data_IF_770271498631
#
_entry.id   IF_770271498631
#
_cell.length_a   1.000
_cell.length_b   1.000
_cell.length_c   1.000
_cell.angle_alpha   90.00
_cell.angle_beta   90.00
_cell.angle_gamma   90.00
#
_symmetry.space_group_name_H-M   'P 1'
#
loop_
_entity.id
_entity.type
_entity.pdbx_description
1 polymer ?
#
# COMPACT_ATOMS: atom_id res chain seq x y z
N UNK A 1 27.01 3.25 -29.57
CA UNK A 1 25.97 2.65 -28.96
C UNK A 1 24.76 4.15 -29.28
N UNK A 2 24.04 3.40 -29.74
CA UNK A 2 23.02 5.10 -29.86
C UNK A 2 22.02 5.62 -28.81
N UNK A 3 21.98 6.89 -28.43
CA UNK A 3 21.56 7.08 -26.92
C UNK A 3 20.16 6.54 -26.86
N UNK A 4 19.49 5.74 -27.52
CA UNK A 4 18.33 5.19 -27.09
C UNK A 4 18.70 3.79 -26.40
N UNK A 5 19.56 3.21 -27.03
CA UNK A 5 20.13 2.10 -26.83
C UNK A 5 20.21 2.20 -24.90
N UNK A 6 20.79 3.05 -24.47
CA UNK A 6 21.27 3.00 -22.59
C UNK A 6 19.69 3.48 -22.05
N UNK A 7 18.99 3.76 -22.67
CA UNK A 7 17.56 3.96 -21.99
C UNK A 7 16.86 3.17 -21.29
N UNK A 8 16.72 1.71 -22.77
CA UNK A 8 16.03 0.51 -22.29
C UNK A 8 16.28 -0.79 -21.96
N UNK A 9 18.09 -0.44 -21.63
CA UNK A 9 18.31 -1.55 -20.81
C UNK A 9 17.62 -2.77 -20.18
N UNK A 10 17.31 -3.76 -20.31
CA UNK A 10 16.98 -4.85 -19.25
C UNK A 10 18.09 -5.72 -18.32
N UNK A 11 17.17 -6.32 -17.50
CA UNK A 11 17.82 -7.06 -16.33
C UNK A 11 17.64 -8.36 -16.69
N UNK A 12 18.53 -9.48 -16.65
CA UNK A 12 18.34 -10.30 -17.20
C UNK A 12 16.91 -11.06 -16.26
N UNK A 13 16.46 -11.85 -16.76
CA UNK A 13 15.83 -13.19 -15.90
C UNK A 13 16.14 -14.07 -15.54
N UNK A 14 17.03 -14.17 -14.47
CA UNK A 14 17.82 -15.46 -13.90
C UNK A 14 17.30 -16.96 -13.93
N UNK A 15 17.51 -17.64 -14.78
CA UNK A 15 16.15 -18.66 -15.03
C UNK A 15 16.79 -19.68 -13.44
N UNK A 16 17.50 -19.76 -12.83
CA UNK A 16 17.94 -20.56 -11.74
C UNK A 16 17.77 -19.61 -10.78
N UNK A 17 16.73 -19.67 -10.30
CA UNK A 17 15.90 -18.95 -8.94
C UNK A 17 16.49 -19.59 -7.71
N UNK A 18 17.83 -20.44 -7.59
CA UNK A 18 18.22 -21.11 -6.52
C UNK A 18 19.87 -20.87 -6.55
N UNK A 19 20.45 -20.11 -6.99
CA UNK A 19 22.18 -19.87 -7.04
C UNK A 19 22.72 -18.22 -5.86
N UNK A 20 21.65 -17.15 -6.34
CA UNK A 20 22.59 -16.28 -5.14
C UNK A 20 21.99 -16.69 -3.62
N UNK A 21 23.28 -16.70 -2.92
CA UNK A 21 23.25 -16.82 -1.27
C UNK A 21 22.79 -15.44 -1.07
N UNK A 22 21.31 -15.17 -0.83
CA UNK A 22 20.75 -13.84 -0.14
C UNK A 22 21.07 -13.76 1.26
N UNK A 23 21.29 -14.40 2.11
CA UNK A 23 21.62 -14.89 3.68
C UNK A 23 20.42 -15.16 3.94
N UNK A 24 19.29 -14.39 3.21
CA UNK A 24 17.98 -15.25 3.41
C UNK A 24 17.37 -16.60 4.00
N UNK A 25 16.88 -16.95 5.04
CA UNK A 25 16.16 -17.84 5.28
C UNK A 25 14.55 -18.36 4.96
N UNK A 26 14.63 -18.95 3.58
CA UNK A 26 13.07 -19.10 3.21
C UNK A 26 12.53 -19.92 3.83
N UNK A 27 11.57 -19.39 4.25
CA UNK A 27 10.56 -20.07 5.93
C UNK A 27 8.97 -20.00 5.39
N UNK A 28 8.78 -18.94 4.33
CA UNK A 28 7.15 -18.33 4.42
C UNK A 28 6.45 -19.85 3.29
N UNK A 29 5.52 -20.14 3.79
CA UNK A 29 4.64 -20.58 2.92
C UNK A 29 3.09 -19.83 2.71
N UNK A 30 2.55 -20.64 1.63
CA UNK A 30 0.82 -19.52 1.16
C UNK A 30 0.16 -18.96 2.29
N UNK A 31 0.07 -19.34 3.56
CA UNK A 31 -0.64 -19.00 4.38
C UNK A 31 0.56 -17.71 5.36
N UNK A 32 1.27 -18.17 5.07
CA UNK A 32 2.22 -16.89 6.53
C UNK A 32 2.09 -15.71 4.86
N UNK A 33 2.16 -15.95 3.91
CA UNK A 33 2.09 -14.96 2.66
C UNK A 33 1.31 -14.07 2.27
N UNK A 34 -0.41 -14.90 2.42
CA UNK A 34 -1.32 -14.99 2.91
C UNK A 34 -1.82 -13.77 3.92
N UNK A 35 -1.51 -14.16 5.23
CA UNK A 35 -1.48 -12.88 6.78
C UNK A 35 -0.08 -11.66 6.10
N UNK A 36 0.62 -12.14 5.50
CA UNK A 36 0.99 -10.95 4.92
C UNK A 36 0.60 -9.61 4.44
N UNK A 37 -0.09 -10.65 3.02
CA UNK A 37 -1.20 -9.50 2.64
C UNK A 37 -2.02 -9.25 3.09
N UNK A 38 -3.04 -9.53 3.83
CA UNK A 38 -3.54 -9.39 4.96
C UNK A 38 -3.68 -8.15 5.71
N UNK A 39 -2.08 -8.60 6.27
CA UNK A 39 -1.65 -7.43 7.52
C UNK A 39 -1.00 -5.68 6.95
N UNK A 40 -0.88 -5.75 5.70
CA UNK A 40 -0.63 -5.09 4.38
C UNK A 40 -1.57 -4.08 4.19
N UNK A 41 -2.81 -4.94 3.75
CA UNK A 41 -3.94 -4.00 3.06
C UNK A 41 -5.07 -3.79 4.08
N UNK A 42 -5.25 -4.53 5.41
CA UNK A 42 -6.36 -3.95 5.79
C UNK A 42 -5.68 -2.80 7.05
N UNK A 43 -6.17 -2.19 6.67
CA UNK A 43 -5.42 -0.12 7.65
C UNK A 43 -6.32 0.93 7.35
N UNK A 44 -5.72 1.94 7.51
CA UNK A 44 -6.53 3.43 7.04
C UNK A 44 -7.70 3.35 6.31
N UNK A 45 -7.68 2.14 5.41
CA UNK A 45 -8.45 2.21 4.14
C UNK A 45 -10.12 1.85 4.68
N UNK A 46 -9.83 0.92 5.40
CA UNK A 46 -11.42 0.38 6.03
C UNK A 46 -11.44 0.99 7.38
N UNK A 47 -10.52 1.13 8.36
CA UNK A 47 -10.38 1.79 9.57
C UNK A 47 -10.93 3.22 9.32
N UNK A 48 -10.55 4.04 8.60
CA UNK A 48 -11.24 5.17 8.85
C UNK A 48 -11.47 5.86 7.53
N UNK A 49 -10.88 5.85 6.12
CA UNK A 49 -11.34 6.39 5.19
C UNK A 49 -12.75 5.91 4.65
N UNK A 50 -12.96 4.68 4.75
CA UNK A 50 -14.72 4.23 4.50
C UNK A 50 -15.93 5.31 4.96
N UNK A 51 -15.14 5.37 6.45
CA UNK A 51 -16.82 6.84 7.83
C UNK A 51 -16.41 8.09 6.59
N UNK A 52 -15.19 8.51 6.01
CA UNK A 52 -15.08 9.58 5.76
C UNK A 52 -16.05 9.84 3.85
N UNK A 53 -15.08 8.58 3.45
CA UNK A 53 -15.98 8.63 1.83
C UNK A 53 -17.25 7.79 1.81
N UNK A 54 -17.89 7.14 2.86
CA UNK A 54 -19.55 6.86 3.26
C UNK A 54 -20.06 8.37 3.24
N UNK A 55 -19.58 9.28 4.31
CA UNK A 55 -20.15 10.69 4.31
C UNK A 55 -19.50 11.79 3.26
N UNK A 56 -19.26 12.27 2.47
CA UNK A 56 -18.76 12.97 1.92
C UNK A 56 -18.54 12.82 0.43
N UNK A 57 -18.45 11.75 0.22
CA UNK A 57 -18.50 10.87 -1.30
C UNK A 57 -19.30 10.14 -1.67
N UNK A 58 -19.24 8.87 -1.68
CA UNK A 58 -20.64 7.59 -1.96
C UNK A 58 -21.97 7.80 -0.98
N UNK A 59 -22.13 7.94 0.19
CA UNK A 59 -22.99 7.70 0.90
C UNK A 59 -23.11 5.93 1.08
N UNK A 60 -24.49 5.68 1.27
CA UNK A 60 -24.44 3.99 1.42
C UNK A 60 -23.91 3.03 0.09
N UNK A 61 -23.74 3.93 -1.20
CA UNK A 61 -23.40 3.22 -2.58
C UNK A 61 -21.26 3.14 -2.44
N UNK A 62 -21.26 3.36 -1.13
CA UNK A 62 -19.65 3.52 -0.80
C UNK A 62 -19.64 1.88 -1.57
N UNK A 63 -20.21 0.83 -0.83
CA UNK A 63 -20.24 -0.54 -1.36
C UNK A 63 -19.63 -1.11 -2.95
N UNK A 64 -20.58 -0.11 -3.76
CA UNK A 64 -20.29 -0.14 -5.42
C UNK A 64 -18.70 0.40 -5.60
N UNK A 65 -18.53 1.23 -4.46
CA UNK A 65 -17.44 1.85 -4.67
C UNK A 65 -16.04 0.64 -4.38
N UNK A 66 -16.42 -0.10 -3.35
CA UNK A 66 -15.60 -1.07 -2.99
C UNK A 66 -15.50 -2.20 -4.33
N UNK A 67 -16.38 -2.58 -4.87
CA UNK A 67 -16.51 -3.36 -5.88
C UNK A 67 -15.93 -2.55 -7.14
N UNK A 68 -15.98 -1.20 -7.33
CA UNK A 68 -15.22 -0.83 -8.54
C UNK A 68 -13.54 -0.83 -8.61
N UNK A 69 -13.54 -0.12 -7.31
CA UNK A 69 -11.84 -0.23 -6.94
C UNK A 69 -11.29 -1.46 -6.83
N UNK A 70 -11.75 -2.70 -6.20
CA UNK A 70 -11.71 -4.19 -5.43
C UNK A 70 -11.13 -4.85 -7.25
N UNK A 71 -12.33 -4.70 -8.44
CA UNK A 71 -12.08 -5.12 -9.66
C UNK A 71 -10.92 -4.53 -10.50
N UNK A 72 -10.99 -3.06 -9.73
CA UNK A 72 -9.78 -2.36 -10.43
C UNK A 72 -8.22 -3.37 -9.94
N UNK A 73 -8.40 -3.36 -8.58
CA UNK A 73 -6.80 -4.03 -8.36
C UNK A 73 -6.73 -5.26 -8.39
N UNK A 74 -8.24 -6.38 -8.69
CA UNK A 74 -7.80 -7.62 -9.06
C UNK A 74 -7.47 -8.16 -9.84
N UNK A 75 -7.70 -7.08 -11.37
CA UNK A 75 -6.77 -7.21 -12.65
C UNK A 75 -5.77 -7.08 -12.67
N UNK A 76 -4.97 -5.68 -12.01
CA UNK A 76 -3.60 -5.95 -11.16
C UNK A 76 -3.20 -6.49 -10.68
N UNK A 77 -3.88 -7.21 -9.66
CA UNK A 77 -3.15 -8.74 -8.77
C UNK A 77 -2.75 -9.86 -9.65
N UNK A 78 -3.35 -10.07 -11.04
CA UNK A 78 -3.73 -11.16 -11.35
C UNK A 78 -2.62 -10.56 -12.39
N UNK A 79 -2.11 -9.50 -13.07
CA UNK A 79 -0.61 -9.39 -13.51
C UNK A 79 0.79 -9.35 -12.51
N UNK A 80 0.67 -8.99 -11.25
CA UNK A 80 1.20 -8.57 -10.45
C UNK A 80 1.37 -10.39 -10.03
N UNK A 81 0.67 -11.33 -9.99
CA UNK A 81 0.79 -12.77 -9.71
C UNK A 81 1.59 -13.52 -11.11
N UNK A 82 1.70 -13.00 -12.00
CA UNK A 82 2.50 -13.32 -13.54
C UNK A 82 4.12 -13.43 -13.51
N UNK A 83 3.63 -11.99 -13.24
CA UNK A 83 5.35 -11.44 -13.30
C UNK A 83 6.10 -11.93 -11.66
N UNK A 84 5.65 -11.58 -10.69
CA UNK A 84 6.32 -12.42 -9.38
C UNK A 84 5.73 -13.50 -9.38
N UNK A 85 5.47 -14.69 -10.15
CA UNK A 85 5.63 -16.22 -10.59
C UNK A 85 6.88 -16.23 -11.74
N UNK A 86 6.74 -15.02 -12.40
CA UNK A 86 7.72 -15.52 -13.86
C UNK A 86 9.37 -15.40 -13.64
N UNK A 87 9.37 -14.00 -12.70
CA UNK A 87 10.43 -13.08 -12.74
C UNK A 87 11.19 -13.45 -11.22
N UNK A 88 10.36 -13.12 -10.26
CA UNK A 88 10.86 -13.33 -8.63
C UNK A 88 11.91 -12.52 -8.39
N UNK A 89 12.45 -12.69 -6.88
CA UNK A 89 13.33 -11.54 -6.59
C UNK A 89 12.75 -10.43 -5.89
N UNK A 90 13.68 -9.49 -5.11
CA UNK A 90 12.91 -8.40 -4.02
C UNK A 90 12.95 -7.14 -5.14
N UNK A 91 11.86 -6.88 -5.83
CA UNK A 91 11.82 -5.45 -6.50
C UNK A 91 10.21 -5.34 -6.76
N UNK A 92 9.32 -5.86 -6.48
CA UNK A 92 8.00 -5.55 -6.88
C UNK A 92 8.00 -4.62 -8.18
N UNK A 93 7.09 -3.92 -8.62
CA UNK A 93 6.90 -2.98 -9.89
C UNK A 93 8.41 -2.83 -10.34
N UNK A 94 9.40 -2.24 -9.52
CA UNK A 94 10.40 -2.12 -9.75
C UNK A 94 11.48 -2.78 -11.02
N UNK A 95 11.63 -4.08 -10.05
CA UNK A 95 12.01 -5.67 -10.39
C UNK A 95 11.36 -5.74 -12.17
N UNK A 96 9.94 -5.56 -12.05
CA UNK A 96 9.18 -6.42 -13.31
C UNK A 96 9.59 -5.19 -14.17
N UNK A 97 9.81 -4.04 -13.97
CA UNK A 97 9.78 -2.81 -15.38
C UNK A 97 11.00 -3.28 -15.73
N UNK A 98 12.14 -3.26 -15.10
CA UNK A 98 13.69 -3.59 -14.93
C UNK A 98 14.15 -4.96 -16.02
N UNK A 99 13.11 -6.13 -15.46
CA UNK A 99 13.48 -7.27 -16.53
C UNK A 99 12.17 -6.87 -18.27
N UNK A 100 11.33 -6.36 -17.85
CA UNK A 100 10.12 -6.07 -18.82
C UNK A 100 10.31 -5.02 -19.67
N UNK A 101 10.65 -3.54 -19.22
CA UNK A 101 10.60 -2.71 -20.00
C UNK A 101 11.37 -1.55 -20.03
N UNK A 102 12.59 -2.03 -19.22
CA UNK A 102 14.10 -1.56 -19.48
C UNK A 102 14.48 -0.53 -17.92
N UNK A 103 15.42 0.19 -18.07
CA UNK A 103 16.13 1.18 -17.01
C UNK A 103 15.45 2.14 -16.89
N UNK A 104 15.11 3.02 -17.89
CA UNK A 104 14.17 4.00 -17.85
C UNK A 104 12.76 4.27 -16.79
N UNK A 105 12.07 3.20 -17.58
CA UNK A 105 10.66 3.01 -16.79
C UNK A 105 11.09 2.45 -15.56
N UNK A 106 11.87 1.52 -14.92
CA UNK A 106 12.43 1.01 -14.20
C UNK A 106 12.86 2.59 -12.82
N UNK A 107 13.58 3.15 -13.73
CA UNK A 107 13.76 3.83 -13.11
C UNK A 107 12.65 5.06 -12.41
N UNK A 108 11.69 5.49 -13.39
CA UNK A 108 10.47 6.54 -13.05
C UNK A 108 9.54 5.76 -12.22
N UNK A 109 9.38 4.24 -12.27
CA UNK A 109 8.73 3.78 -11.60
C UNK A 109 9.25 3.53 -10.07
N UNK A 110 10.36 3.16 -9.98
CA UNK A 110 11.90 2.79 -9.00
C UNK A 110 11.24 4.40 -7.67
N UNK A 111 11.18 5.54 -8.53
CA UNK A 111 11.08 6.94 -7.96
C UNK A 111 9.65 7.04 -7.11
N UNK A 112 8.66 6.53 -8.01
CA UNK A 112 7.54 6.70 -7.58
C UNK A 112 7.35 6.21 -6.63
N UNK A 113 7.67 5.01 -6.45
CA UNK A 113 7.70 3.51 -5.48
C UNK A 113 7.87 4.68 -4.18
N UNK A 114 8.98 5.18 -3.97
CA UNK A 114 9.89 5.76 -3.34
C UNK A 114 8.56 6.70 -2.46
N UNK A 115 7.84 7.55 -3.18
CA UNK A 115 6.18 8.82 -2.78
C UNK A 115 5.76 7.88 -2.50
N UNK A 116 5.04 6.58 -3.02
CA UNK A 116 4.10 5.82 -2.66
C UNK A 116 3.97 5.38 -1.35
N UNK A 117 5.06 4.56 -1.09
CA UNK A 117 5.34 4.01 0.31
C UNK A 117 5.41 4.61 1.23
N UNK A 118 6.75 5.98 1.00
CA UNK A 118 6.81 7.23 1.99
C UNK A 118 5.37 7.41 2.44
N UNK A 119 4.94 8.19 1.26
CA UNK A 119 3.20 8.81 1.79
C UNK A 119 2.56 8.14 2.18
N UNK A 120 2.30 6.66 2.05
CA UNK A 120 1.56 5.92 2.50
C UNK A 120 1.61 5.32 4.06
N UNK A 121 3.01 5.22 4.38
CA UNK A 121 3.15 5.32 5.72
C UNK A 121 2.59 6.52 6.65
N UNK A 122 2.69 7.89 6.02
CA UNK A 122 2.31 8.72 6.44
C UNK A 122 0.87 9.00 6.66
N UNK A 123 -0.03 8.34 5.33
CA UNK A 123 -0.95 8.09 5.76
C UNK A 123 -1.83 7.56 6.92
N UNK A 124 -1.31 6.48 6.59
CA UNK A 124 -1.71 5.10 7.50
C UNK A 124 -1.32 5.89 9.54
N UNK A 125 -0.44 6.50 9.54
CA UNK A 125 0.02 7.24 10.70
C UNK A 125 -1.06 8.32 11.15
N UNK A 126 -1.55 8.77 10.30
CA UNK A 126 -2.82 9.93 10.80
C UNK A 126 -3.61 8.96 10.62
N UNK A 127 -4.30 8.40 9.86
CA UNK A 127 -4.98 7.52 10.27
C UNK A 127 -4.83 6.31 12.00
N UNK A 128 -3.82 6.30 12.67
CA UNK A 128 -3.41 5.32 13.80
C UNK A 128 -3.61 6.47 14.73
N UNK A 129 -3.34 7.48 14.51
CA UNK A 129 -3.53 9.01 15.50
C UNK A 129 -4.91 9.08 16.31
N UNK A 130 -5.82 9.07 15.34
CA UNK A 130 -7.06 9.27 15.51
C UNK A 130 -7.31 8.36 16.51
N UNK A 131 -7.23 6.66 16.47
CA UNK A 131 -7.55 5.45 17.08
C UNK A 131 -6.63 5.83 18.54
N UNK A 132 -5.38 6.16 18.67
CA UNK A 132 -4.54 6.02 19.96
C UNK A 132 -4.97 7.26 20.37
N UNK A 133 -5.77 8.56 19.73
CA UNK A 133 -6.40 9.89 20.75
C UNK A 133 -7.39 8.93 21.40
N UNK A 134 -8.24 8.08 20.54
CA UNK A 134 -9.44 7.56 21.49
C UNK A 134 -9.44 6.54 22.52
N UNK A 135 -8.58 6.09 22.55
CA UNK A 135 -8.01 5.41 23.73
C UNK A 135 -7.52 6.62 24.65
N UNK A 136 -6.70 7.65 24.53
CA UNK A 136 -5.78 8.40 25.49
C UNK A 136 -7.42 9.29 25.94
N UNK A 137 -8.16 9.46 25.11
CA UNK A 137 -9.44 10.12 26.02
C UNK A 137 -9.90 9.13 27.01
N UNK A 138 -10.60 8.02 26.19
CA UNK A 138 -10.83 7.04 27.37
C UNK A 138 -10.02 7.12 28.42
N UNK A 139 -8.77 7.33 28.67
CA UNK A 139 -8.46 7.43 29.95
C UNK A 139 -7.88 8.44 30.41
N UNK A 140 -8.86 9.70 30.22
CA UNK A 140 -8.75 10.94 30.29
C UNK A 140 -7.54 11.90 30.18
N UNK A 141 -6.31 11.58 29.44
CA UNK A 141 -5.52 11.46 28.26
C UNK A 141 -5.66 12.23 27.55
N UNK A 142 -6.78 12.57 26.70
CA UNK A 142 -7.23 13.09 25.73
C UNK A 142 -6.30 14.53 24.78
N UNK A 143 -5.73 14.26 23.63
CA UNK A 143 -4.57 15.04 23.13
C UNK A 143 -5.67 16.40 22.77
N UNK A 144 -4.98 17.63 23.35
CA UNK A 144 -5.87 19.05 22.69
C UNK A 144 -5.61 19.42 20.96
N UNK A 145 -6.54 19.64 20.34
CA UNK A 145 -6.23 19.62 18.36
C UNK A 145 -5.74 19.81 17.93
N UNK A 146 -4.56 21.07 18.86
CA UNK A 146 -3.44 21.72 18.41
C UNK A 146 -2.13 20.67 17.48
N UNK A 147 -2.21 19.30 18.81
CA UNK A 147 -1.10 18.58 18.83
C UNK A 147 -1.59 16.78 17.66
N UNK A 148 -3.04 17.05 17.36
CA UNK A 148 -3.49 16.40 16.83
C UNK A 148 -3.95 16.62 14.95
N UNK A 149 -3.71 17.47 14.63
CA UNK A 149 -4.16 18.64 13.36
C UNK A 149 -2.84 18.86 12.69
N UNK A 150 -2.20 18.89 11.44
CA UNK A 150 -1.52 19.72 10.48
C UNK A 150 -1.75 21.27 10.67
N UNK A 151 -1.58 22.07 10.18
CA UNK A 151 -1.77 23.35 9.98
C UNK A 151 -2.91 23.43 9.37
N UNK A 152 -3.06 23.00 7.96
CA UNK A 152 -3.78 22.80 7.06
C UNK A 152 -5.49 22.52 7.90
N UNK A 153 -5.69 21.84 9.00
CA UNK A 153 -6.91 21.54 9.98
C UNK A 153 -6.93 22.35 11.04
N UNK A 154 -5.66 23.64 11.04
CA UNK A 154 -5.91 23.99 12.48
C UNK A 154 -4.81 24.04 13.04
N UNK A 155 -4.30 22.64 13.71
CA UNK A 155 -3.76 22.41 14.22
C UNK A 155 -2.12 22.96 14.37
N UNK A 156 -1.45 22.66 14.94
CA UNK A 156 0.24 22.67 14.61
C UNK A 156 1.07 21.61 14.53
N UNK A 157 0.81 20.57 14.62
CA UNK A 157 1.52 18.92 14.02
C UNK A 157 0.74 18.29 14.71
N UNK A 158 0.45 16.80 13.56
CA UNK A 158 -0.34 15.47 14.31
C UNK A 158 1.13 15.47 15.04
N UNK A 159 1.18 15.11 16.36
CA UNK A 159 2.39 14.93 17.44
C UNK A 159 2.33 13.29 17.38
N UNK A 160 0.99 12.83 17.52
CA UNK A 160 1.14 10.47 17.29
C UNK A 160 1.59 10.13 16.52
N UNK A 161 1.27 10.72 15.00
CA UNK A 161 1.41 10.56 13.92
C UNK A 161 2.85 10.70 13.71
N UNK A 162 3.17 11.21 13.78
CA UNK A 162 4.86 11.58 13.81
C UNK A 162 5.87 10.81 14.68
N UNK A 163 4.95 10.83 15.68
CA UNK A 163 5.73 10.17 16.91
C UNK A 163 5.69 8.15 16.70
N UNK A 164 4.86 8.17 15.92
CA UNK A 164 4.75 6.35 15.48
C UNK A 164 5.38 6.25 14.57
N UNK A 165 5.97 6.97 13.73
CA UNK A 165 6.76 6.89 12.24
C UNK A 165 8.19 6.69 12.52
N UNK A 166 8.81 7.85 13.73
CA UNK A 166 9.67 7.78 14.27
C UNK A 166 10.09 6.47 14.77
N UNK A 167 9.06 6.00 16.19
CA UNK A 167 9.05 4.85 16.66
C UNK A 167 9.38 3.72 15.91
N UNK A 168 8.74 3.59 14.91
CA UNK A 168 8.97 2.30 13.61
C UNK A 168 9.88 2.59 13.12
N UNK A 169 10.69 3.89 12.68
CA UNK A 169 11.86 3.73 12.38
C UNK A 169 12.92 3.81 13.13
N UNK A 170 12.89 3.66 14.80
CA UNK A 170 14.03 2.82 15.93
C UNK A 170 13.93 1.39 15.82
N UNK A 171 12.45 0.86 15.77
CA UNK A 171 12.40 -0.13 15.93
C UNK A 171 12.67 -1.15 14.15
N UNK A 172 12.50 -0.85 13.01
CA UNK A 172 13.55 -1.01 12.27
C UNK A 172 14.71 -0.73 11.92
N UNK A 173 15.46 0.20 12.77
CA UNK A 173 16.65 0.67 12.78
C UNK A 173 17.72 -0.27 13.54
N UNK A 174 17.18 -0.86 15.10
CA UNK A 174 17.35 -1.75 16.38
C UNK A 174 17.39 -3.13 15.16
N UNK A 175 17.07 -3.13 14.04
CA UNK A 175 16.88 -4.73 13.06
C UNK A 175 16.41 -5.68 14.20
N UNK A 176 14.82 -5.55 14.30
CA UNK A 176 13.49 -5.95 14.77
C UNK A 176 13.18 -6.61 13.61
N UNK A 177 13.22 -7.54 12.77
CA UNK A 177 12.60 -7.91 11.91
C UNK A 177 11.34 -8.14 12.01
N UNK A 178 10.25 -7.98 11.92
CA UNK A 178 8.98 -8.22 11.92
C UNK A 178 9.21 -9.91 11.93
N UNK A 179 8.74 -10.89 12.95
CA UNK A 179 8.67 -12.03 13.40
C UNK A 179 7.43 -12.52 12.71
N UNK A 180 7.33 -13.30 11.96
CA UNK A 180 5.89 -14.37 10.93
C UNK A 180 5.15 -14.12 12.19
N UNK A 181 5.06 -15.11 13.14
CA UNK A 181 4.91 -15.11 14.47
C UNK A 181 4.04 -13.93 14.53
N UNK A 182 4.36 -12.70 15.21
CA UNK A 182 4.16 -11.63 15.71
C UNK A 182 3.27 -10.87 14.46
N UNK A 183 3.40 -11.06 13.43
CA UNK A 183 2.98 -9.84 12.26
C UNK A 183 1.37 -11.24 12.18
N UNK A 184 1.53 -12.39 12.36
CA UNK A 184 0.67 -13.51 12.87
C UNK A 184 -0.56 -13.14 13.10
N UNK A 185 -0.04 -12.54 14.60
CA UNK A 185 -0.98 -12.80 16.02
C UNK A 185 -1.52 -11.18 15.44
N UNK A 186 -0.62 -10.16 15.38
CA UNK A 186 -1.29 -8.64 15.14
C UNK A 186 -2.42 -8.85 13.78
N UNK A 187 -2.40 -9.55 13.17
CA UNK A 187 -3.12 -9.81 11.78
C UNK A 187 -4.69 -10.54 12.46
N UNK A 188 -4.46 -11.75 13.47
CA UNK A 188 -5.74 -12.01 14.04
C UNK A 188 -6.32 -11.20 14.96
N UNK A 189 -5.21 -10.28 15.46
CA UNK A 189 -6.09 -9.55 16.63
C UNK A 189 -7.09 -8.26 15.66
N UNK A 190 -6.30 -7.82 14.59
CA UNK A 190 -7.35 -6.76 13.31
C UNK A 190 -8.42 -8.04 12.95
N UNK A 191 -8.20 -9.12 12.57
CA UNK A 191 -9.39 -9.81 11.77
C UNK A 191 -10.36 -10.24 12.52
N UNK A 192 -10.19 -10.05 14.31
CA UNK A 192 -11.15 -10.75 15.09
C UNK A 192 -11.76 -8.98 15.52
N UNK A 193 -11.06 -8.17 15.85
CA UNK A 193 -11.90 -7.07 15.75
C UNK A 193 -12.87 -6.31 14.68
N UNK A 194 -12.28 -7.25 13.41
CA UNK A 194 -13.49 -6.75 12.40
C UNK A 194 -14.58 -7.93 12.94
N UNK A 195 -14.76 -9.10 13.17
CA UNK A 195 -15.35 -10.08 13.01
C UNK A 195 -16.08 -9.51 14.14
N UNK A 196 -15.94 -9.32 15.59
CA UNK A 196 -16.83 -8.39 16.92
C UNK A 196 -17.22 -7.55 16.55
N UNK A 197 -16.89 -6.52 15.32
CA UNK A 197 -17.87 -5.38 14.68
C UNK A 197 -18.85 -5.90 13.93
N UNK A 198 -18.47 -6.64 12.91
CA UNK A 198 -19.96 -7.68 12.25
C UNK A 198 -20.89 -7.95 12.94
N UNK A 199 -20.32 -8.95 13.84
CA UNK A 199 -21.58 -9.75 15.03
C UNK A 199 -22.33 -8.67 15.58
N UNK A 200 -21.45 -7.40 16.24
CA UNK A 200 -22.38 -6.84 17.22
C UNK A 200 -23.19 -5.58 16.47
N UNK A 201 -22.64 -5.20 15.21
CA UNK A 201 -23.64 -4.14 14.61
C UNK A 201 -24.58 -4.91 13.32
N UNK A 202 -24.34 -6.24 13.01
CA UNK A 202 -24.99 -6.63 11.87
C UNK A 202 -26.78 -7.16 12.43
N UNK A 203 -27.03 -7.22 13.48
CA UNK A 203 -28.19 -6.98 14.19
C UNK A 203 -28.82 -5.34 14.38
N UNK A 204 -28.21 -4.46 14.54
CA UNK A 204 -28.44 -3.23 14.33
C UNK A 204 -28.82 -2.32 13.15
N UNK A 205 -28.42 -2.89 12.12
CA UNK A 205 -28.73 -2.74 10.48
C UNK A 205 -30.34 -2.23 10.31
N UNK A 206 -29.96 -0.42 9.92
CA UNK A 206 -31.88 -0.22 9.74
C UNK A 206 -31.90 0.06 8.13
N UNK A 207 -32.48 -0.61 7.45
CA UNK A 207 -32.46 -0.28 5.78
C UNK A 207 -33.08 0.94 5.81
N UNK A 208 -33.53 1.56 6.32
CA UNK A 208 -33.55 3.36 6.49
C UNK A 208 -32.52 3.84 6.21
N UNK A 209 -31.52 3.35 7.27
CA UNK A 209 -29.93 4.16 6.78
C UNK A 209 -29.88 4.33 5.45
N UNK A 210 -30.11 3.58 4.46
CA UNK A 210 -29.80 3.02 2.96
C UNK A 210 -29.98 3.90 1.87
N UNK A 211 -31.44 4.82 2.53
CA UNK A 211 -32.29 5.79 1.80
C UNK A 211 -31.47 7.27 1.95
N UNK A 212 -31.86 7.70 0.79
CA UNK A 212 -31.26 7.70 -0.23
C UNK A 212 -29.55 6.96 -0.89
N UNK A 213 -29.79 5.85 -1.47
CA UNK A 213 -28.64 4.79 -1.66
C UNK A 213 -27.49 5.57 -2.43
N UNK A 214 -27.67 6.48 -3.66
CA UNK A 214 -26.48 7.12 -4.12
C UNK A 214 -27.19 8.55 -4.11
N UNK A 215 -26.72 8.83 -2.62
CA UNK A 215 -26.74 10.65 -2.85
C UNK A 215 -26.15 11.59 -3.36
N UNK A 216 -24.61 11.20 -3.76
CA UNK A 216 -23.85 11.57 -4.68
C UNK A 216 -24.17 11.49 -5.93
N UNK A 217 -24.86 10.37 -6.41
CA UNK A 217 -24.96 9.79 -7.84
C UNK A 217 -23.77 8.73 -8.68
N UNK A 218 -23.88 8.49 -9.51
CA UNK A 218 -22.56 7.55 -9.85
C UNK A 218 -21.16 8.19 -9.81
N UNK A 219 -20.85 9.64 -10.19
CA UNK A 219 -20.12 10.31 -9.79
C UNK A 219 -19.21 10.36 -8.19
N UNK A 220 -19.94 10.35 -7.38
CA UNK A 220 -20.05 9.86 -6.19
C UNK A 220 -19.49 9.04 -6.07
N UNK A 221 -19.85 7.53 -6.46
CA UNK A 221 -19.42 6.46 -6.35
C UNK A 221 -18.23 6.07 -6.65
N UNK A 222 -17.69 6.58 -8.08
CA UNK A 222 -16.24 6.40 -8.50
C UNK A 222 -15.10 7.69 -7.83
N UNK A 223 -16.11 8.54 -7.22
CA UNK A 223 -14.80 9.06 -6.15
C UNK A 223 -14.51 8.91 -4.58
N UNK A 224 -15.44 7.94 -4.18
CA UNK A 224 -15.68 7.37 -3.12
C UNK A 224 -14.22 6.22 -3.82
N UNK A 225 -14.84 5.38 -5.18
CA UNK A 225 -13.66 4.31 -5.08
C UNK A 225 -12.28 4.69 -5.21
N UNK A 226 -12.40 5.90 -6.14
CA UNK A 226 -10.65 6.62 -6.12
C UNK A 226 -10.13 6.87 -5.02
N UNK A 227 -11.01 7.30 -3.88
CA UNK A 227 -10.87 7.57 -2.39
C UNK A 227 -10.06 6.03 -1.83
N UNK A 228 -11.32 5.08 -1.97
CA UNK A 228 -11.07 3.94 -1.27
C UNK A 228 -10.38 2.63 -1.86
N UNK A 229 -9.47 3.48 -2.84
CA UNK A 229 -8.85 2.67 -3.51
C UNK A 229 -7.30 2.54 -3.05
N UNK A 230 -7.11 3.20 -2.02
CA UNK A 230 -5.98 3.34 -0.58
C UNK A 230 -6.56 2.05 0.18
N UNK A 231 -7.62 1.74 0.16
CA UNK A 231 -7.48 0.28 1.31
C UNK A 231 -7.48 -0.90 0.37
N UNK A 232 -6.82 -0.93 -0.73
CA UNK A 232 -6.41 -2.25 -1.49
C UNK A 232 -4.95 -2.20 -1.74
N UNK A 233 -4.07 -1.08 -1.24
CA UNK A 233 -2.97 -0.93 -1.20
C UNK A 233 -2.23 -1.93 -0.48
N UNK A 234 -1.15 -2.83 -0.77
CA UNK A 234 -0.63 -3.56 0.27
C UNK A 234 -0.36 -5.45 -1.00
N UNK A 235 -1.39 -5.38 -1.30
CA UNK A 235 -1.39 -6.74 -2.15
C UNK A 235 0.07 -7.32 -2.27
N UNK A 236 0.62 -6.74 -3.73
CA UNK A 236 2.40 -6.12 -3.87
C UNK A 236 3.34 -5.85 -2.93
N UNK A 237 3.14 -6.00 -1.66
CA UNK A 237 4.14 -6.25 -0.56
C UNK A 237 4.20 -7.54 -0.56
N UNK A 238 3.61 -8.40 -0.62
CA UNK A 238 3.54 -9.62 -0.96
C UNK A 238 5.33 -9.92 -1.53
N UNK A 239 4.68 -9.29 -2.78
CA UNK A 239 6.20 -9.81 -3.94
C UNK A 239 7.30 -9.43 -3.71
N UNK A 240 7.63 -8.54 -2.20
CA UNK A 240 9.07 -7.95 -1.84
C UNK A 240 9.57 -9.66 -0.70
N UNK A 241 8.45 -10.23 -0.28
CA UNK A 241 8.89 -11.33 0.62
C UNK A 241 9.29 -12.65 -0.20
N UNK A 242 9.38 -12.83 -1.76
CA UNK A 242 10.18 -13.66 -2.41
C UNK A 242 11.35 -14.34 -2.31
N UNK A 243 12.14 -13.55 -1.45
CA UNK A 243 13.54 -14.45 -1.38
C UNK A 243 13.15 -15.00 0.06
N UNK A 244 12.61 -14.95 0.80
CA UNK A 244 11.97 -15.66 2.11
C UNK A 244 10.80 -16.94 1.60
N UNK A 245 9.66 -17.07 0.64
CA UNK A 245 8.90 -17.64 0.55
C UNK A 245 10.00 -19.12 -0.04
N UNK A 246 9.22 -20.35 0.28
CA UNK A 246 9.78 -21.62 0.22
C UNK A 246 9.87 -22.17 -1.50
N UNK A 247 8.28 -21.93 -2.06
CA UNK A 247 7.86 -22.07 -3.61
C UNK A 247 7.46 -20.74 -4.08
N UNK A 248 8.72 -19.55 -4.24
CA UNK A 248 7.70 -18.54 -5.00
C UNK A 248 7.22 -18.34 -5.80
N UNK A 249 7.01 -18.61 -6.76
CA UNK A 249 6.72 -19.36 -7.93
C UNK A 249 4.80 -19.71 -8.12
N UNK A 250 4.46 -20.37 -6.93
CA UNK A 250 3.30 -20.76 -6.71
C UNK A 250 3.19 -19.99 -5.56
N UNK A 251 3.45 -20.05 -4.23
CA UNK A 251 3.01 -19.42 -3.06
C UNK A 251 2.66 -17.92 -3.15
N UNK A 252 3.56 -17.02 -4.17
CA UNK A 252 3.25 -15.64 -4.09
C UNK A 252 2.26 -15.37 -5.19
N UNK A 253 1.73 -16.46 -5.73
CA UNK A 253 0.76 -15.86 -6.50
C UNK A 253 -0.96 -16.43 -5.78
N UNK A 254 -0.63 -17.08 -5.08
CA UNK A 254 -1.92 -17.13 -3.84
C UNK A 254 -1.68 -16.28 -2.76
N UNK A 255 -0.53 -16.08 -2.37
CA UNK A 255 -0.71 -14.85 -1.19
C UNK A 255 -1.02 -13.45 -1.87
N UNK A 256 -0.74 -13.28 -3.08
CA UNK A 256 -1.74 -11.85 -3.73
C UNK A 256 -2.94 -12.05 -3.98
N UNK A 257 -2.98 -13.12 -4.17
CA UNK A 257 -5.13 -13.26 -4.69
C UNK A 257 -5.83 -13.22 -3.69
N UNK A 258 -5.16 -14.60 -2.65
CA UNK A 258 -6.50 -14.58 -1.65
C UNK A 258 -6.44 -13.76 -0.59
N UNK A 259 -5.16 -13.09 -0.85
CA UNK A 259 -5.17 -11.92 0.30
C UNK A 259 -6.35 -10.67 -0.04
N UNK A 260 -6.20 -10.34 -1.25
CA UNK A 260 -6.85 -9.14 -2.29
C UNK A 260 -8.11 -9.82 -1.73
N UNK A 261 -8.56 -10.81 -2.70
CA UNK A 261 -9.90 -11.65 -2.07
C UNK A 261 -10.94 -11.49 -1.33
N UNK A 262 -9.98 -11.99 -0.04
CA UNK A 262 -10.68 -11.93 1.43
C UNK A 262 -10.59 -10.34 2.32
N UNK A 263 -9.61 -9.95 1.76
CA UNK A 263 -9.86 -8.00 1.89
C UNK A 263 -11.17 -7.28 1.43
N UNK A 264 -11.74 -7.57 0.28
CA UNK A 264 -12.53 -7.45 -0.75
C UNK A 264 -13.92 -7.85 0.27
N UNK A 265 -14.04 -9.08 0.44
CA UNK A 265 -15.06 -9.45 1.04
C UNK A 265 -15.40 -8.54 2.23
N UNK A 266 -14.68 -8.34 3.37
CA UNK A 266 -14.47 -7.90 4.46
C UNK A 266 -15.05 -6.67 4.39
N UNK A 267 -13.80 -5.66 3.05
CA UNK A 267 -14.73 -4.32 3.07
C UNK A 267 -15.95 -4.11 2.50
N UNK A 268 -16.26 -5.17 1.58
CA UNK A 268 -17.47 -4.71 1.40
C UNK A 268 -18.97 -5.01 2.64
N UNK A 269 -18.66 -6.03 3.64
CA UNK A 269 -19.09 -6.61 4.14
C UNK A 269 -19.07 -5.12 5.68
N UNK A 270 -18.14 -4.57 6.28
CA UNK A 270 -17.96 -3.73 6.80
C UNK A 270 -18.84 -2.58 6.22
N UNK A 271 -18.24 -2.06 4.81
CA UNK A 271 -19.04 -0.52 4.87
C UNK A 271 -20.17 -0.46 4.38
N UNK A 272 -21.26 -1.99 3.93
CA UNK A 272 -22.97 -1.95 4.38
C UNK A 272 -22.93 -1.99 5.82
N UNK A 273 -22.49 -2.72 6.95
CA UNK A 273 -23.04 -2.51 8.13
C UNK A 273 -22.84 -1.61 9.00
N UNK A 274 -21.19 -0.74 8.38
CA UNK A 274 -21.38 0.98 8.99
C UNK A 274 -22.29 1.56 8.41
N UNK A 275 -22.61 1.45 7.14
CA UNK A 275 -23.81 2.81 6.64
C UNK A 275 -25.43 2.04 7.18
N UNK A 276 -25.42 0.89 7.27
CA UNK A 276 -26.50 0.35 7.78
C UNK A 276 -27.11 0.28 9.62
N UNK A 277 -25.79 0.84 10.10
CA UNK A 277 -26.21 0.89 11.38
C UNK A 277 -26.14 2.40 11.75
N UNK A 278 -25.84 3.44 10.92
CA UNK A 278 -25.82 4.79 11.18
C UNK A 278 -25.82 5.54 9.72
N UNK A 279 -26.63 6.84 9.75
CA UNK A 279 -26.96 7.46 8.50
C UNK A 279 -25.17 8.21 8.27
N UNK A 280 -24.75 8.18 7.06
CA UNK A 280 -23.92 8.07 6.54
C UNK A 280 -23.46 9.63 6.88
N UNK A 281 -24.07 10.90 7.13
CA UNK A 281 -23.35 12.00 7.36
C UNK A 281 -22.76 11.97 8.41
N UNK A 282 -23.04 11.23 8.94
CA UNK A 282 -22.51 11.13 10.75
C UNK A 282 -21.09 10.33 10.87
N UNK A 283 -20.70 9.23 9.22
CA UNK A 283 -19.38 9.01 9.78
C UNK A 283 -18.48 9.66 9.46
N UNK A 284 -17.97 11.13 9.09
CA UNK A 284 -17.19 11.55 8.67
C UNK A 284 -16.27 11.76 10.29
N UNK A 285 -15.94 10.79 10.84
CA UNK A 285 -15.04 11.23 12.43
C UNK A 285 -13.87 10.23 12.04
N UNK A 286 -12.85 10.35 12.80
CA UNK A 286 -11.36 9.83 12.91
C UNK A 286 -11.31 8.25 12.90
N UNK A 287 -12.29 7.95 13.51
CA UNK A 287 -12.75 6.54 14.44
C UNK A 287 -14.04 5.91 14.08
N UNK A 288 -14.46 5.88 12.85
CA UNK A 288 -15.68 5.33 12.20
C UNK A 288 -16.17 3.96 13.28
N UNK A 289 -15.52 2.85 12.97
CA UNK A 289 -15.58 1.62 13.18
C UNK A 289 -16.16 1.61 15.06
N UNK A 290 -15.05 2.34 15.45
CA UNK A 290 -15.61 2.32 16.52
C UNK A 290 -16.51 3.36 17.50
N UNK A 291 -16.40 4.41 16.87
CA UNK A 291 -17.38 5.36 17.00
C UNK A 291 -18.92 4.59 16.89
N UNK A 292 -19.47 3.54 16.11
CA UNK A 292 -20.71 2.77 16.09
C UNK A 292 -20.87 2.03 17.18
N UNK A 293 -19.52 1.44 17.55
CA UNK A 293 -19.75 0.81 18.72
C UNK A 293 -20.34 1.69 19.98
N UNK A 294 -19.48 2.79 20.46
CA UNK A 294 -19.74 3.38 21.18
C UNK A 294 -21.40 3.85 21.18
N UNK A 295 -21.92 4.54 19.62
CA UNK A 295 -22.89 5.17 19.61
C UNK A 295 -24.40 4.14 20.28
N UNK A 296 -23.75 2.80 20.02
CA UNK A 296 -24.43 1.25 20.03
C UNK A 296 -24.73 0.72 21.25
N UNK A 297 -24.25 1.80 22.85
CA UNK A 297 -23.74 0.93 24.03
C UNK A 297 -22.48 0.10 23.93
N UNK A 298 -21.94 -0.20 23.12
CA UNK A 298 -21.21 -1.44 23.43
C UNK A 298 -19.68 -0.65 23.55
N UNK A 299 -19.18 -0.14 24.39
CA UNK A 299 -18.25 0.28 25.06
C UNK A 299 -17.02 -0.83 24.42
N UNK A 300 -17.22 -1.90 24.91
CA UNK A 300 -15.39 -2.85 25.41
C UNK A 300 -15.99 -3.56 24.01
N UNK A 301 -16.61 -3.53 23.01
CA UNK A 301 -16.47 -3.78 21.59
C UNK A 301 -15.73 -2.43 20.72
N UNK A 302 -15.79 -1.38 21.23
CA UNK A 302 -15.03 -0.35 20.77
C UNK A 302 -13.51 -0.45 21.02
N UNK A 303 -13.58 -0.91 22.31
CA UNK A 303 -12.27 -0.44 22.86
C UNK A 303 -11.09 -1.60 22.17
N UNK A 304 -12.20 -3.28 22.24
CA UNK A 304 -11.41 -4.09 21.05
C UNK A 304 -11.11 -3.77 19.76
N UNK A 305 -11.79 -3.32 18.95
CA UNK A 305 -12.14 -2.59 17.73
C UNK A 305 -10.95 -1.23 17.26
N UNK A 306 -10.94 -0.71 18.36
CA UNK A 306 -10.07 0.48 18.22
C UNK A 306 -8.66 -0.17 18.52
N UNK A 307 -8.35 -1.24 19.39
CA UNK A 307 -6.89 -2.02 19.63
C UNK A 307 -6.68 -2.94 19.02
N UNK A 308 -7.83 -3.23 18.09
CA UNK A 308 -7.51 -3.77 16.88
C UNK A 308 -7.18 -3.20 15.38
N UNK A 309 -7.45 -2.10 15.57
CA UNK A 309 -7.17 -0.85 14.48
C UNK A 309 -5.71 -0.61 14.66
N UNK A 310 -5.55 0.10 15.75
CA UNK A 310 -3.89 0.11 16.10
C UNK A 310 -3.17 -0.61 16.32
N UNK A 311 -3.64 -2.00 16.58
CA UNK A 311 -2.53 -3.17 15.93
C UNK A 311 -2.34 -3.08 14.58
N UNK A 312 -3.75 -2.87 13.78
CA UNK A 312 -2.98 -3.43 12.49
C UNK A 312 -3.03 -2.18 11.29
N UNK A 313 -2.94 -0.90 12.17
CA UNK A 313 -2.25 0.07 11.40
C UNK A 313 -1.12 0.20 11.67
N UNK A 314 -0.11 -0.13 12.63
CA UNK A 314 0.86 -0.58 13.19
C UNK A 314 1.25 -1.20 11.88
N UNK A 315 0.92 -2.43 11.74
CA UNK A 315 1.71 -3.71 10.93
C UNK A 315 1.35 -2.67 9.70
N UNK A 316 0.48 -2.51 9.09
CA UNK A 316 0.41 -2.08 7.46
C UNK A 316 2.16 -0.87 7.18
N UNK A 317 2.22 0.47 8.51
CA UNK A 317 3.29 0.87 8.51
C UNK A 317 4.68 -0.11 8.54
N UNK A 318 4.74 -0.54 9.37
CA UNK A 318 5.77 -2.05 9.35
C UNK A 318 6.16 -2.44 8.05
N UNK A 319 5.03 -2.94 7.38
CA UNK A 319 5.13 -3.71 6.30
C UNK A 319 5.39 -2.74 5.13
N UNK A 320 4.98 -1.47 5.13
CA UNK A 320 4.53 -0.56 3.76
C UNK A 320 6.70 -0.24 4.39
N UNK A 321 6.85 0.33 5.36
CA UNK A 321 8.43 0.96 5.72
C UNK A 321 9.54 0.11 5.56
N UNK A 322 9.13 -1.63 5.64
CA UNK A 322 10.08 -2.35 5.27
C UNK A 322 10.92 -2.53 4.02
N UNK A 323 8.85 -2.70 3.16
CA UNK A 323 9.26 -2.62 1.42
C UNK A 323 9.83 -1.19 1.10
N UNK A 324 9.23 -0.16 1.51
CA UNK A 324 10.25 1.05 1.00
C UNK A 324 12.03 1.26 0.98
N UNK A 325 12.33 0.62 2.66
CA UNK A 325 13.60 0.53 2.39
C UNK A 325 14.23 -0.62 1.77
N UNK A 326 13.75 -1.89 1.32
CA UNK A 326 14.36 -2.46 0.36
C UNK A 326 14.25 -2.49 -0.90
N UNK A 327 13.21 -0.98 -1.47
CA UNK A 327 13.16 -0.73 -2.67
C UNK A 327 14.35 0.66 -3.24
N UNK A 328 14.71 1.36 -1.94
CA UNK A 328 15.72 2.02 -2.00
C UNK A 328 16.85 1.76 -1.90
N UNK A 329 17.03 0.56 -1.40
CA UNK A 329 18.20 -0.39 -1.09
C UNK A 329 19.01 -1.15 -2.37
N UNK A 330 17.24 -1.84 -3.13
CA UNK A 330 17.85 -2.26 -4.81
C UNK A 330 17.82 -1.51 -5.43
N UNK A 331 17.36 -0.10 -5.59
CA UNK A 331 17.19 1.02 -6.55
C UNK A 331 19.12 1.15 -6.51
N UNK A 332 19.54 1.70 -4.95
CA UNK A 332 21.25 2.01 -4.61
C UNK A 332 22.29 0.89 -5.25
N UNK A 333 21.83 -0.55 -4.81
CA UNK A 333 22.87 -1.30 -5.89
C UNK A 333 22.54 -1.89 -7.00
N UNK A 334 22.11 -1.43 -7.60
CA UNK A 334 21.79 -1.11 -9.23
C UNK A 334 22.19 -0.04 -9.76
N UNK A 335 23.29 1.36 -8.76
CA UNK A 335 23.55 2.23 -9.04
C UNK A 335 23.04 3.06 -9.85
N UNK A 336 21.50 3.22 -9.41
CA UNK A 336 20.53 4.43 -9.88
C UNK A 336 20.62 5.35 -8.69
N UNK A 337 20.70 4.75 -7.48
CA UNK A 337 21.38 5.93 -6.35
C UNK A 337 22.35 6.17 -5.48
N UNK A 338 22.56 7.16 -4.65
CA UNK A 338 24.36 6.84 -4.44
C UNK A 338 24.43 5.91 -3.51
N UNK A 339 25.78 5.25 -3.53
CA UNK A 339 26.12 4.22 -2.91
C UNK A 339 25.74 4.03 -1.47
N UNK A 340 25.67 5.13 -1.05
CA UNK A 340 25.16 5.58 0.55
C UNK A 340 24.37 4.88 1.06
N UNK A 341 23.30 4.96 0.46
CA UNK A 341 22.08 3.75 0.62
C UNK A 341 22.69 2.58 0.35
N UNK A 342 22.63 1.82 -0.04
CA UNK A 342 23.60 0.50 -0.07
C UNK A 342 23.68 0.26 1.01
N UNK A 343 24.30 0.92 1.87
CA UNK A 343 25.08 0.02 3.16
C UNK A 343 24.22 -0.08 3.94
N UNK A 344 24.52 -1.86 4.42
CA UNK A 344 24.44 -2.09 5.42
C UNK A 344 25.15 -2.24 7.18
N UNK A 345 24.12 -1.89 8.26
CA UNK A 345 24.72 -2.14 9.45
C UNK A 345 25.39 -3.81 9.49
N UNK A 346 26.77 -3.94 9.90
CA UNK A 346 26.59 -5.45 10.09
C UNK A 346 26.72 -5.93 11.66
N UNK A 347 25.81 -5.56 12.20
CA UNK A 347 25.21 -6.12 13.67
C UNK A 347 23.58 -6.36 13.01
N UNK A 348 23.05 -5.27 12.60
CA UNK A 348 21.52 -5.52 12.45
C UNK A 348 21.07 -6.23 11.35
N UNK A 349 22.05 -6.28 10.43
CA UNK A 349 21.70 -6.13 8.78
C UNK A 349 20.34 -5.23 7.89
N UNK A 350 20.30 -4.06 8.65
CA UNK A 350 19.54 -3.33 8.18
C UNK A 350 20.46 -2.33 7.75
N UNK A 351 19.50 -1.58 6.54
CA UNK A 351 19.82 -0.25 5.62
C UNK A 351 19.38 0.94 6.78
N UNK A 352 20.11 1.18 8.13
CA UNK A 352 19.81 2.25 9.21
C UNK A 352 19.88 3.61 8.97
N UNK A 353 20.53 3.98 7.68
CA UNK A 353 20.43 5.43 7.28
C UNK A 353 19.76 5.62 6.27
N UNK A 354 18.87 4.92 5.69
CA UNK A 354 17.45 4.46 4.18
C UNK A 354 16.62 5.17 5.79
N UNK A 355 16.49 4.06 6.61
CA UNK A 355 15.35 4.06 7.85
C UNK A 355 14.72 5.45 8.07
N UNK A 356 15.98 6.10 8.88
CA UNK A 356 16.25 7.25 9.52
C UNK A 356 15.86 8.37 8.65
N UNK A 357 16.22 8.68 7.32
CA UNK A 357 16.36 9.37 6.36
C UNK A 357 14.84 9.37 5.72
N UNK A 358 14.27 8.47 5.34
CA UNK A 358 13.20 8.56 4.80
C UNK A 358 11.98 8.37 6.36
N UNK A 359 12.48 7.82 7.05
CA UNK A 359 11.70 8.30 8.30
C UNK A 359 11.48 9.47 9.04
N UNK A 360 12.44 10.05 9.16
CA UNK A 360 12.24 12.25 9.19
C UNK A 360 11.08 12.46 8.09
N UNK A 361 11.49 12.14 7.21
CA UNK A 361 10.43 12.78 5.95
C UNK A 361 9.07 12.21 5.85
N UNK A 362 8.93 10.95 6.11
CA UNK A 362 7.97 10.58 6.26
C UNK A 362 7.15 10.85 7.99
N UNK A 363 7.50 11.10 8.81
CA UNK A 363 7.17 11.99 9.99
C UNK A 363 6.63 13.22 10.04
N UNK A 364 7.14 13.90 9.28
CA UNK A 364 7.12 15.62 8.42
C UNK A 364 5.84 15.24 7.77
N UNK A 365 5.59 14.74 6.90
CA UNK A 365 4.53 14.25 6.46
C UNK A 365 3.14 13.91 6.64
N UNK A 366 3.48 12.83 7.71
CA UNK A 366 2.34 12.35 8.65
C UNK A 366 1.93 14.12 9.94
N UNK A 367 2.74 14.76 10.26
CA UNK A 367 2.72 15.47 11.14
C UNK A 367 2.06 17.18 10.73
N UNK A 368 2.42 17.34 9.18
CA UNK A 368 2.22 18.18 9.00
C UNK A 368 0.87 18.39 7.36
N UNK A 369 0.71 17.37 7.33
CA UNK A 369 -0.41 16.86 6.16
C UNK A 369 -1.53 16.51 6.53
N UNK A 370 -2.58 16.92 5.73
CA UNK A 370 -4.39 15.99 5.89
C UNK A 370 -4.10 14.82 5.30
N UNK A 371 -4.90 13.52 5.87
CA UNK A 371 -4.83 12.14 5.28
C UNK A 371 -5.81 12.59 4.10
N UNK A 372 -6.51 13.26 3.35
CA UNK A 372 -7.12 12.94 2.33
C UNK A 372 -6.13 13.43 1.81
N UNK A 373 -5.34 14.21 1.50
CA UNK A 373 -4.53 15.09 0.07
C UNK A 373 -2.81 13.82 0.33
N UNK A 374 -2.73 13.63 1.55
CA UNK A 374 -1.58 12.22 1.18
C UNK A 374 -2.31 10.89 0.74
N UNK A 375 -3.59 10.54 1.15
CA UNK A 375 -3.91 9.08 0.05
C UNK A 375 -4.20 9.50 -0.98
N UNK A 376 -5.08 11.08 -1.07
CA UNK A 376 -4.55 10.91 -2.84
C UNK A 376 -3.44 10.51 -3.81
N UNK A 377 -2.19 11.29 -3.10
CA UNK A 377 -0.95 11.14 -3.82
C UNK A 377 -0.51 10.15 -3.78
N UNK A 378 -0.67 8.89 -2.40
CA UNK A 378 -0.51 7.25 -2.90
C UNK A 378 -1.12 6.81 -3.76
N UNK A 379 -2.42 7.10 -4.23
CA UNK A 379 -3.21 6.08 -4.87
C UNK A 379 -3.12 6.87 -6.26
N UNK A 380 -3.03 8.23 -6.99
CA UNK A 380 -1.90 8.17 -8.27
C UNK A 380 -0.81 7.55 -8.91
N UNK A 381 0.18 7.44 -7.25
CA UNK A 381 1.14 6.34 -7.62
C UNK A 381 1.21 5.22 -7.64
N UNK A 382 0.42 4.52 -6.49
CA UNK A 382 -0.26 3.00 -7.12
C UNK A 382 -0.54 2.87 -8.37
N UNK A 383 -1.55 3.82 -8.69
CA UNK A 383 -2.09 3.50 -9.92
C UNK A 383 -1.34 3.15 -11.05
N UNK A 384 -0.09 3.92 -11.30
CA UNK A 384 0.71 4.23 -12.16
C UNK A 384 1.46 3.11 -12.05
N UNK A 385 2.12 2.68 -10.76
CA UNK A 385 2.49 1.35 -11.04
C UNK A 385 1.92 0.44 -11.18
N UNK A 386 0.54 -0.40 -10.81
CA UNK A 386 -0.42 -0.77 -11.40
C UNK A 386 -0.32 -1.11 -12.80
N UNK A 387 -0.69 0.02 -13.49
CA UNK A 387 -0.88 0.84 -15.05
C UNK A 387 0.53 0.04 -15.88
N UNK A 388 1.50 0.35 -15.29
CA UNK A 388 3.31 -0.30 -15.78
C UNK A 388 3.01 -1.64 -15.38
N UNK A 389 2.88 -2.34 -14.44
CA UNK A 389 2.80 -3.63 -14.28
C UNK A 389 1.75 -4.76 -15.19
N UNK A 390 0.58 -3.99 -15.35
CA UNK A 390 -0.18 -4.63 -16.39
C UNK A 390 0.09 -4.47 -17.80
N UNK A 391 0.87 -3.21 -18.02
CA UNK A 391 1.35 -3.10 -19.70
C UNK A 391 2.88 -3.90 -19.82
N UNK A 392 3.16 -4.07 -18.38
CA UNK A 392 4.35 -5.16 -18.82
C UNK A 392 4.06 -6.61 -18.77
N UNK A 393 3.04 -6.97 -18.41
CA UNK A 393 2.75 -8.23 -18.84
C UNK A 393 2.33 -8.64 -20.35
N UNK A 394 1.52 -7.90 -20.81
CA UNK A 394 1.17 -7.73 -22.26
C UNK A 394 2.82 -7.20 -23.36
N UNK A 395 3.44 -6.64 -22.52
CA UNK A 395 4.74 -6.64 -23.40
C UNK A 395 5.62 -7.67 -23.16
N UNK A 396 5.82 -8.25 -22.07
CA UNK A 396 6.57 -9.64 -22.05
C UNK A 396 6.38 -10.89 -22.57
N UNK A 397 4.93 -10.84 -22.50
CA UNK A 397 4.15 -11.64 -23.06
C UNK A 397 4.93 -11.58 -25.12
N UNK A 398 4.90 -10.55 -25.34
CA UNK A 398 5.74 -10.79 -26.73
C UNK A 398 7.23 -10.49 -27.23
N UNK A 399 8.23 -9.69 -25.99
CA UNK A 399 9.11 -9.91 -26.15
C UNK A 399 10.09 -11.18 -26.00
N UNK A 400 9.22 -11.76 -24.67
CA UNK A 400 9.74 -13.06 -24.57
C UNK A 400 8.69 -13.81 -24.12
N UNK A 401 8.02 -14.78 -25.26
CA UNK A 401 6.90 -15.39 -25.26
C UNK A 401 7.29 -16.50 -24.64
N UNK A 402 8.40 -17.45 -24.84
CA UNK A 402 8.99 -18.87 -24.62
C UNK A 402 9.58 -18.74 -22.74
N UNK A 403 9.44 -17.28 -21.89
CA UNK A 403 9.62 -17.31 -20.59
C UNK A 403 8.75 -18.20 -19.76
N UNK A 404 9.22 -19.30 -18.85
CA UNK A 404 8.13 -20.21 -18.00
C UNK A 404 7.44 -19.19 -16.94
N UNK A 405 6.44 -19.09 -17.59
CA UNK A 405 5.14 -18.60 -16.32
C UNK A 405 4.10 -19.84 -15.81
N UNK A 406 4.90 -20.01 -14.22
CA UNK A 406 4.09 -21.16 -13.69
C UNK A 406 2.44 -20.80 -13.01
N UNK A 407 2.63 -19.38 -13.25
CA UNK A 407 1.06 -18.91 -13.10
C UNK A 407 1.19 -17.82 -13.90
N UNK A 408 -0.26 -17.70 -15.03
CA UNK A 408 -0.49 -17.12 -16.46
C UNK A 408 -1.46 -16.09 -15.75
N UNK A 409 -1.85 -14.74 -16.02
CA UNK A 409 -3.10 -14.21 -15.91
C UNK A 409 -4.05 -14.53 -17.34
N UNK A 410 -5.41 -14.86 -16.60
CA UNK A 410 -6.48 -15.45 -17.63
C UNK A 410 -7.03 -14.31 -18.44
N UNK A 411 -7.43 -14.82 -20.12
CA UNK A 411 -7.41 -14.14 -21.01
C UNK A 411 -6.34 -13.02 -21.48
N UNK A 412 -5.38 -12.90 -20.91
CA UNK A 412 -4.42 -11.96 -21.71
C UNK A 412 -4.35 -11.95 -23.09
N UNK A 413 -4.20 -10.75 -23.66
CA UNK A 413 -3.85 -9.72 -22.97
C UNK A 413 -5.34 -8.89 -22.58
N UNK A 414 -6.49 -9.07 -22.75
CA UNK A 414 -7.41 -8.42 -22.05
C UNK A 414 -7.98 -8.33 -20.88
N UNK A 415 -7.21 -8.95 -19.62
CA UNK A 415 -7.15 -8.74 -18.18
C UNK A 415 -6.85 -7.59 -18.06
N UNK A 416 -5.01 -8.35 -18.62
CA UNK A 416 -3.91 -6.73 -18.24
C UNK A 416 -4.61 -5.28 -18.78
N UNK A 417 -5.42 -5.56 -19.79
CA UNK A 417 -5.97 -4.43 -20.52
C UNK A 417 -6.76 -3.50 -19.78
N UNK A 418 -7.62 -4.38 -19.06
CA UNK A 418 -8.61 -3.60 -18.65
C UNK A 418 -7.66 -3.46 -17.18
N UNK A 419 -6.79 -3.73 -16.47
CA UNK A 419 -6.31 -3.54 -15.37
C UNK A 419 -5.96 -2.08 -15.54
N UNK A 420 -5.20 -2.02 -16.56
CA UNK A 420 -4.35 -0.60 -17.54
C UNK A 420 -5.71 0.52 -17.70
N UNK A 421 -6.54 0.12 -18.10
CA UNK A 421 -7.39 1.32 -18.25
C UNK A 421 -8.42 1.29 -17.09
N UNK A 422 -8.54 0.56 -15.99
CA UNK A 422 -9.17 0.90 -14.26
C UNK A 422 -8.19 1.37 -14.07
N UNK A 423 -7.18 1.57 -13.90
CA UNK A 423 -5.98 2.12 -13.05
C UNK A 423 -5.89 3.91 -13.60
N UNK A 424 -5.99 3.65 -15.19
CA UNK A 424 -5.63 5.19 -15.67
C UNK A 424 -7.54 6.04 -15.37
N UNK A 425 -8.55 5.08 -15.43
CA UNK A 425 -9.84 5.99 -15.10
C UNK A 425 -10.04 6.19 -14.01
N UNK A 426 -9.40 5.20 -12.64
CA UNK A 426 -9.75 5.97 -11.56
C UNK A 426 -8.73 7.25 -11.48
N UNK A 427 -7.36 6.84 -11.95
CA UNK A 427 -6.68 7.85 -12.08
C UNK A 427 -6.61 9.30 -12.57
N UNK A 428 -7.55 9.54 -13.42
CA UNK A 428 -8.41 10.16 -14.14
C UNK A 428 -9.41 10.94 -13.20
N UNK A 429 -9.93 10.24 -12.16
CA UNK A 429 -10.85 10.68 -11.47
C UNK A 429 -10.27 11.38 -9.98
N UNK A 430 -8.83 11.66 -9.73
CA UNK A 430 -8.52 12.45 -8.82
C UNK A 430 -8.17 13.70 -9.03
N UNK A 431 -8.21 14.84 -7.97
CA UNK A 431 -8.05 16.00 -8.06
C UNK A 431 -6.89 16.28 -9.18
N UNK A 432 -6.89 17.64 -10.04
CA UNK A 432 -6.15 18.34 -10.91
C UNK A 432 -4.87 18.48 -9.95
N UNK A 433 -4.68 18.64 -8.66
CA UNK A 433 -3.79 18.91 -7.52
C UNK A 433 -2.88 18.04 -7.81
N UNK A 434 -3.44 16.76 -7.29
CA UNK A 434 -2.42 15.75 -7.40
C UNK A 434 -1.52 15.24 -8.44
N UNK A 435 -2.34 15.31 -9.97
CA UNK A 435 -1.82 15.32 -11.15
C UNK A 435 -0.26 16.27 -11.22
N UNK A 436 -0.36 17.70 -10.32
CA UNK A 436 0.51 18.50 -10.74
C UNK A 436 1.50 17.92 -9.74
N UNK A 437 1.04 17.68 -8.56
CA UNK A 437 2.03 17.15 -7.42
C UNK A 437 3.05 16.00 -8.05
N UNK A 438 1.99 14.85 -8.97
CA UNK A 438 2.91 13.93 -9.01
C UNK A 438 3.81 14.25 -9.98
N UNK A 439 3.37 14.86 -11.22
CA UNK A 439 4.25 15.19 -12.44
C UNK A 439 5.22 15.82 -12.14
N UNK A 440 5.43 16.89 -10.69
CA UNK A 440 6.47 17.75 -10.59
C UNK A 440 7.71 16.44 -9.79
N UNK A 441 6.84 15.84 -8.74
CA UNK A 441 7.90 14.82 -8.56
C UNK A 441 8.39 13.67 -9.48
N UNK A 442 7.87 12.98 -10.42
CA UNK A 442 8.47 12.57 -11.38
C UNK A 442 9.26 13.48 -12.21
N UNK A 443 9.00 14.68 -12.51
CA UNK A 443 10.15 15.44 -13.17
C UNK A 443 11.91 15.83 -12.00
N UNK A 444 11.10 15.93 -11.04
CA UNK A 444 12.65 15.73 -10.30
C UNK A 444 13.53 14.57 -10.28
N UNK A 445 12.46 13.59 -10.55
CA UNK A 445 13.11 11.77 -10.50
C UNK A 445 13.71 11.87 -11.84
N UNK A 446 13.26 12.62 -12.78
CA UNK A 446 13.75 12.37 -14.45
C UNK A 446 14.85 13.22 -14.14
N UNK A 447 15.19 14.42 -14.02
CA UNK A 447 16.29 15.65 -13.41
C UNK A 447 17.28 14.62 -13.02
N UNK A 448 17.14 13.74 -11.98
CA UNK A 448 17.67 13.04 -11.19
C UNK A 448 18.54 11.68 -11.86
N UNK A 449 17.70 11.27 -12.44
CA UNK A 449 18.22 10.35 -13.87
C UNK A 449 19.19 10.89 -15.17
N UNK A 450 18.69 12.10 -15.28
CA UNK A 450 19.69 12.41 -16.50
C UNK A 450 20.63 12.96 -15.88
N UNK A 451 21.07 13.45 -14.89
CA UNK A 451 22.37 14.30 -14.20
C UNK A 451 23.19 12.99 -13.59
N UNK A 452 22.21 11.98 -12.88
CA UNK A 452 23.01 11.11 -11.80
C UNK A 452 23.02 9.79 -12.09
N UNK A 453 22.22 8.96 -11.92
CA UNK A 453 21.60 7.15 -12.57
C UNK A 453 21.88 6.88 -13.69
N UNK A 454 21.86 7.63 -14.87
CA UNK A 454 22.72 7.26 -16.38
C UNK A 454 24.22 6.93 -16.35
N UNK A 455 24.90 7.66 -15.59
CA UNK A 455 25.91 7.97 -14.93
C UNK A 455 26.85 6.66 -14.40
N UNK A 456 26.05 6.12 -13.39
CA UNK A 456 26.36 5.20 -12.31
C UNK A 456 25.48 4.22 -12.29
N UNK A 457 24.78 3.79 -13.55
CA UNK A 457 23.80 2.46 -13.82
C UNK A 457 25.09 1.37 -13.65
N UNK A 458 24.72 0.42 -12.94
CA UNK A 458 25.50 -0.74 -12.75
C UNK A 458 25.75 -1.33 -13.79
N UNK A 459 24.20 -1.61 -15.06
CA UNK A 459 24.28 -2.30 -15.83
C UNK A 459 25.09 -1.84 -16.98
N UNK A 460 24.88 -0.57 -17.21
CA UNK A 460 25.99 0.35 -18.01
C UNK A 460 27.18 -0.43 -18.13
N UNK A 461 28.01 -0.51 -16.58
CA UNK A 461 29.24 -0.65 -16.88
C UNK A 461 29.63 -2.60 -16.93
N UNK A 462 28.52 -2.92 -17.30
CA UNK A 462 28.76 -4.98 -17.68
C UNK A 462 28.39 -5.15 -18.72
N UNK A 463 27.87 -3.84 -19.79
CA UNK A 463 27.88 -3.54 -21.41
C UNK A 463 29.35 -2.77 -21.84
N UNK A 464 29.92 -2.45 -21.25
CA UNK A 464 31.52 -1.93 -21.77
C UNK A 464 32.71 -2.27 -20.75
#
# INVERSE_FOLDING_TARGET
MTWTSTLFRTKAIDADHHRGDTGLRRVLGPVDLTLLGIGAIIGAGIFVLTGVAAATQAGPAIVLSYLVAGTACAFAALAYAELAAAIGGCGSAYGYCYAGLGELVAWIIGWDLILEYGVAVSAVAIGWSGYANNALEAVGLGLPAVWLHGPAEGGLVNLPAAAIVLTLALLLGVGIRESVRVNGIMVLIKLLAIGVFLAVAVGRVDPANWVPFMPFGWNGVMGGAALIFFAYIGFDAVSTAAEEARHPQRDLPIGILVSLAVCTLIYILVAAVLTGVVPYPSLNVGSPVADVMLRLGHSWAAGLVAAGAIAGLTTVMLVLYYGLSRIVLAMSRDGLLPPVFARVNRRTQTPIRVIFLVGLAMAAVAGLTPIGEVAELVNIGTLAAFFLVCTGVIVLRVTQPDLPRPFRTPWSPFVPLLGAASCLYLALSLPWVTWLRFGLWLAAGLAIYVYYSRHHSALAAQHT
#
